data_IF_399751334303
#
_entry.id   IF_399751334303
#
_cell.length_a   1.000
_cell.length_b   1.000
_cell.length_c   1.000
_cell.angle_alpha   90.00
_cell.angle_beta   90.00
_cell.angle_gamma   90.00
#
_symmetry.space_group_name_H-M   'P 1'
#
loop_
_entity.id
_entity.type
_entity.pdbx_description
1 polymer ?
#
# COMPACT_ATOMS: atom_id res chain seq x y z
N UNK A 1 8.21 21.30 21.41
CA UNK A 1 8.29 20.32 21.60
C UNK A 1 7.76 18.97 21.01
N UNK A 2 9.28 18.66 20.46
CA UNK A 2 9.26 17.30 19.85
C UNK A 2 9.05 15.96 20.59
N UNK A 3 7.37 15.47 20.48
CA UNK A 3 6.78 14.41 20.73
C UNK A 3 5.82 13.76 20.26
N UNK A 4 6.46 13.77 18.67
CA UNK A 4 5.51 12.73 17.67
C UNK A 4 5.99 11.51 17.05
N UNK A 5 6.89 10.42 18.25
CA UNK A 5 7.12 9.69 17.33
C UNK A 5 6.48 8.55 17.85
N UNK A 6 5.15 8.91 17.62
CA UNK A 6 4.31 7.54 17.55
C UNK A 6 4.96 6.86 16.28
N UNK A 7 5.44 5.60 17.14
CA UNK A 7 5.29 4.35 16.29
C UNK A 7 4.12 4.11 15.43
N UNK A 8 4.78 3.95 13.84
CA UNK A 8 3.87 4.11 12.65
C UNK A 8 2.68 2.88 13.57
N UNK A 9 1.76 3.31 13.01
CA UNK A 9 0.65 2.33 13.41
C UNK A 9 0.19 0.78 12.66
N UNK A 10 -0.12 0.41 12.70
CA UNK A 10 -0.11 -1.16 11.72
C UNK A 10 -1.09 -0.57 10.29
N UNK A 11 -1.78 -0.07 10.69
CA UNK A 11 -2.80 0.44 9.87
C UNK A 11 -1.89 1.73 8.71
N UNK A 12 -1.46 2.54 9.28
CA UNK A 12 -0.03 3.62 8.68
C UNK A 12 1.09 2.98 7.73
N UNK A 13 1.31 1.58 8.40
CA UNK A 13 2.20 1.11 7.33
C UNK A 13 1.84 -0.05 6.57
N UNK A 14 0.90 -0.27 7.03
CA UNK A 14 0.14 -1.07 5.64
C UNK A 14 -0.46 0.40 4.39
N UNK A 15 -1.33 1.49 5.00
CA UNK A 15 -1.01 2.47 3.68
C UNK A 15 0.49 3.05 3.10
N UNK A 16 0.75 2.96 3.80
CA UNK A 16 1.87 3.76 3.50
C UNK A 16 2.53 2.21 1.78
N UNK A 17 2.21 1.29 2.22
CA UNK A 17 2.87 0.13 1.74
C UNK A 17 1.96 0.13 0.65
N UNK A 18 0.87 0.31 0.64
CA UNK A 18 -0.66 0.37 -0.21
C UNK A 18 -0.01 1.85 -1.45
N UNK A 19 0.15 3.00 -0.85
CA UNK A 19 0.98 4.12 -2.15
C UNK A 19 2.02 3.56 -2.65
N UNK A 20 2.98 3.16 -2.31
CA UNK A 20 4.16 2.73 -2.82
C UNK A 20 3.64 1.19 -3.96
N UNK A 21 2.96 0.19 -3.33
CA UNK A 21 2.46 -0.33 -5.03
C UNK A 21 1.60 0.34 -5.72
N UNK A 22 0.62 1.15 -5.37
CA UNK A 22 -0.23 1.92 -6.65
C UNK A 22 0.91 2.63 -7.16
N UNK A 23 1.71 3.58 -6.73
CA UNK A 23 2.98 4.58 -7.49
C UNK A 23 3.72 3.36 -8.47
N UNK A 24 3.70 2.01 -7.76
CA UNK A 24 4.71 1.13 -8.26
C UNK A 24 3.75 0.59 -10.05
N UNK A 25 2.77 0.64 -9.96
CA UNK A 25 1.39 0.01 -10.43
C UNK A 25 1.10 0.78 -11.66
N UNK A 26 1.34 2.30 -11.43
CA UNK A 26 0.94 3.27 -12.46
C UNK A 26 2.46 3.30 -13.62
N UNK A 27 3.50 3.36 -12.62
CA UNK A 27 4.34 3.40 -13.51
C UNK A 27 4.57 1.67 -14.93
N UNK A 28 4.41 0.93 -13.80
CA UNK A 28 4.45 -0.44 -14.44
C UNK A 28 3.07 -0.44 -15.83
N UNK A 29 2.00 0.13 -15.47
CA UNK A 29 1.20 0.28 -16.23
C UNK A 29 1.24 0.88 -18.13
N UNK A 30 2.23 1.22 -17.81
CA UNK A 30 2.90 1.71 -19.44
C UNK A 30 3.82 1.41 -19.69
N UNK A 31 4.48 0.36 -19.36
CA UNK A 31 5.79 -1.04 -19.53
C UNK A 31 5.39 -2.10 -19.36
N UNK A 32 4.74 -2.75 -18.45
CA UNK A 32 4.63 -4.06 -18.49
C UNK A 32 2.97 -4.09 -17.51
N UNK A 33 2.20 -4.38 -18.57
CA UNK A 33 0.75 -5.15 -18.39
C UNK A 33 1.19 -6.26 -16.97
N UNK A 34 1.48 -7.34 -17.39
CA UNK A 34 1.20 -8.42 -16.90
C UNK A 34 1.86 -8.25 -15.44
N UNK A 35 2.80 -7.15 -15.38
CA UNK A 35 3.51 -6.85 -13.43
C UNK A 35 2.72 -6.12 -12.88
N UNK A 36 2.02 -4.87 -13.75
CA UNK A 36 1.06 -4.11 -13.20
C UNK A 36 0.05 -4.84 -13.08
N UNK A 37 -0.41 -5.58 -13.43
CA UNK A 37 -1.72 -6.30 -12.82
C UNK A 37 -1.44 -7.04 -11.36
N UNK A 38 -0.67 -7.88 -11.25
CA UNK A 38 0.25 -8.22 -9.85
C UNK A 38 0.63 -7.39 -9.02
N UNK A 39 0.65 -6.17 -9.41
CA UNK A 39 1.25 -5.32 -7.90
C UNK A 39 -0.20 -4.45 -8.05
N UNK A 40 -1.20 -4.65 -8.77
CA UNK A 40 -2.58 -4.05 -8.52
C UNK A 40 -3.82 -5.53 -7.57
N UNK A 41 -3.14 -6.48 -7.55
CA UNK A 41 -3.17 -7.60 -7.10
C UNK A 41 -2.76 -7.33 -5.59
N UNK A 42 -1.61 -7.38 -5.21
CA UNK A 42 -0.71 -7.10 -4.39
C UNK A 42 -0.78 -6.13 -3.30
N UNK A 43 -1.53 -4.72 -4.09
CA UNK A 43 -2.71 -3.46 -3.42
C UNK A 43 -3.52 -3.68 -2.80
N UNK A 44 -4.66 -4.68 -3.47
CA UNK A 44 -5.49 -5.11 -3.17
C UNK A 44 -5.95 -5.78 -1.70
N UNK A 45 -4.91 -6.72 -2.10
CA UNK A 45 -4.73 -7.65 -0.56
C UNK A 45 -4.11 -6.71 0.86
N UNK A 46 -3.38 -5.96 0.39
CA UNK A 46 -3.02 -4.46 1.64
C UNK A 46 -4.22 -3.83 2.03
N UNK A 47 -4.91 -3.81 1.35
CA UNK A 47 -6.31 -2.79 1.04
C UNK A 47 -7.50 -3.77 2.28
N UNK A 48 -7.21 -4.84 1.98
CA UNK A 48 -8.24 -5.64 2.45
C UNK A 48 -7.84 -6.12 4.40
N UNK A 49 -6.22 -6.16 4.28
CA UNK A 49 -5.64 -6.00 5.85
C UNK A 49 -5.86 -4.72 6.56
N UNK A 50 -6.28 -3.85 5.55
CA UNK A 50 -6.21 -2.50 6.33
C UNK A 50 -7.51 -2.39 6.88
N UNK A 51 -8.72 -2.71 6.49
CA UNK A 51 -9.85 -3.02 6.47
C UNK A 51 -10.03 -3.98 7.46
N UNK A 52 -9.37 -5.00 7.25
CA UNK A 52 -9.53 -6.36 8.52
C UNK A 52 -8.82 -5.42 9.73
N UNK A 53 -8.22 -4.90 10.23
CA UNK A 53 -7.75 -4.00 10.70
C UNK A 53 -8.30 -3.23 11.72
N UNK A 54 -9.27 -2.55 10.91
CA UNK A 54 -10.65 -1.06 11.36
C UNK A 54 -11.54 -1.53 11.61
N UNK A 55 -11.72 -3.01 11.46
CA UNK A 55 -13.16 -3.54 12.35
C UNK A 55 -13.35 -4.06 13.55
#
# INVERSE_FOLDING_TARGET
>A
MFGLFKSKSEIEKLQLKYEKLMKEWHRLSTINRSKSDQIYAEAQEVMNKIEALKQ
#
